data_IF_305464293902
#
_entry.id   IF_305464293902
#
_cell.length_a   1.000
_cell.length_b   1.000
_cell.length_c   1.000
_cell.angle_alpha   90.00
_cell.angle_beta   90.00
_cell.angle_gamma   90.00
#
_symmetry.space_group_name_H-M   'P 1'
#
loop_
_entity.id
_entity.type
_entity.pdbx_description
1 polymer ?
#
# COMPACT_ATOMS: atom_id res chain seq x y z
N UNK A 1 21.29 -0.07 5.52
CA UNK A 1 22.06 1.03 5.97
C UNK A 1 21.11 2.29 5.58
N UNK A 2 20.85 3.39 6.88
CA UNK A 2 20.42 4.26 6.89
C UNK A 2 20.59 5.53 6.38
N UNK A 3 20.47 5.71 5.42
CA UNK A 3 21.11 7.21 4.47
C UNK A 3 20.16 8.18 5.04
N UNK A 4 20.54 9.12 5.51
CA UNK A 4 19.82 10.43 5.75
C UNK A 4 19.52 11.16 4.64
N UNK A 5 18.71 11.45 4.51
CA UNK A 5 17.46 12.64 4.04
C UNK A 5 17.29 13.69 4.85
N UNK A 6 16.93 14.70 3.87
CA UNK A 6 16.61 15.98 4.52
C UNK A 6 14.96 15.95 4.41
N UNK A 7 14.39 16.01 5.54
CA UNK A 7 13.04 15.62 5.99
C UNK A 7 12.73 17.25 6.33
N UNK A 8 11.66 17.73 5.49
CA UNK A 8 11.15 19.08 5.50
C UNK A 8 9.86 19.05 5.23
N UNK A 9 9.10 19.55 6.56
CA UNK A 9 7.69 19.48 6.89
C UNK A 9 7.33 21.30 5.67
N UNK A 10 5.99 21.08 4.89
CA UNK A 10 5.92 22.04 4.67
C UNK A 10 4.04 21.99 4.63
N UNK A 11 3.86 23.39 5.15
CA UNK A 11 3.04 23.67 5.38
C UNK A 11 1.84 24.56 5.07
N UNK A 12 0.73 23.87 4.32
CA UNK A 12 -0.44 25.31 3.73
C UNK A 12 -1.95 24.34 4.28
N UNK A 13 -2.81 24.56 5.02
CA UNK A 13 -3.62 23.97 5.80
C UNK A 13 -3.48 21.88 5.23
N UNK A 14 -2.40 21.69 5.37
CA UNK A 14 -2.03 20.10 5.58
C UNK A 14 -1.47 19.37 5.93
N UNK A 15 -1.65 17.97 5.76
CA UNK A 15 -1.20 17.00 6.25
C UNK A 15 0.22 16.91 5.57
N UNK A 16 1.37 16.68 7.51
CA UNK A 16 2.68 16.59 7.02
C UNK A 16 2.91 15.52 6.54
N UNK A 17 4.18 15.42 5.73
CA UNK A 17 4.71 14.68 5.30
C UNK A 17 6.21 14.58 5.54
N UNK A 18 6.83 13.34 5.31
CA UNK A 18 8.42 13.52 5.26
C UNK A 18 8.62 12.87 3.77
N UNK A 19 10.29 13.39 3.20
CA UNK A 19 10.33 13.39 1.44
C UNK A 19 12.05 12.40 1.52
N UNK A 20 12.08 11.25 1.20
CA UNK A 20 13.21 11.16 1.46
C UNK A 20 13.76 11.17 -0.55
N UNK A 21 14.75 11.62 -0.70
CA UNK A 21 15.45 11.84 -1.54
C UNK A 21 16.44 10.53 -1.62
N UNK A 22 16.80 9.69 -3.29
CA UNK A 22 17.79 9.39 -3.65
C UNK A 22 18.73 10.35 -3.93
N UNK A 23 20.19 10.48 -3.45
CA UNK A 23 21.25 10.80 -3.61
C UNK A 23 21.79 10.96 -4.94
N UNK A 24 21.34 10.07 -5.75
CA UNK A 24 21.71 9.76 -7.49
C UNK A 24 20.79 10.05 -8.15
N UNK A 25 19.75 10.24 -7.82
CA UNK A 25 18.40 10.45 -8.65
C UNK A 25 18.10 9.19 -9.74
N UNK A 26 18.63 7.74 -9.34
CA UNK A 26 18.10 6.89 -9.88
C UNK A 26 16.52 6.47 -9.72
N UNK A 27 16.05 6.37 -7.95
CA UNK A 27 15.07 6.26 -7.46
C UNK A 27 13.84 7.69 -7.61
N UNK A 28 12.67 7.54 -8.03
CA UNK A 28 11.53 8.64 -7.37
C UNK A 28 11.70 8.96 -5.76
N UNK A 29 11.37 10.23 -5.78
CA UNK A 29 11.75 10.61 -4.72
C UNK A 29 10.22 9.79 -3.57
N UNK A 30 10.79 9.19 -2.70
CA UNK A 30 9.66 8.37 -1.54
C UNK A 30 8.84 9.75 -0.68
N UNK A 31 7.78 9.82 -0.88
CA UNK A 31 6.83 10.47 0.20
C UNK A 31 5.75 10.05 0.85
N UNK A 32 6.00 10.06 2.40
CA UNK A 32 5.10 9.42 3.55
C UNK A 32 4.14 10.37 4.13
N UNK A 33 2.70 10.35 4.42
CA UNK A 33 2.18 11.50 5.30
C UNK A 33 2.97 11.08 6.63
N UNK A 34 2.97 11.61 7.99
CA UNK A 34 3.16 11.50 9.34
C UNK A 34 2.24 11.29 9.45
N UNK A 35 1.08 11.71 9.14
CA UNK A 35 -0.35 10.73 10.42
C UNK A 35 -1.20 10.62 8.66
N UNK A 36 -2.32 9.48 8.90
CA UNK A 36 -3.07 9.29 7.66
C UNK A 36 -4.15 10.41 8.18
N UNK A 37 -4.98 11.04 7.55
CA UNK A 37 -6.19 11.61 8.08
C UNK A 37 -7.53 10.43 8.54
N UNK A 38 -7.62 11.06 9.58
CA UNK A 38 -9.14 9.69 10.21
C UNK A 38 -10.18 9.62 9.39
N UNK A 39 -10.29 10.72 8.22
CA UNK A 39 -11.19 10.57 7.56
C UNK A 39 -11.21 9.47 6.65
N UNK A 40 -10.35 9.55 6.06
CA UNK A 40 -9.99 7.92 5.01
C UNK A 40 -10.68 6.82 5.25
N UNK A 41 -10.58 5.67 4.09
CA UNK A 41 -11.38 4.87 4.67
C UNK A 41 -10.12 3.90 5.02
N UNK A 42 -10.28 2.81 5.51
CA UNK A 42 -9.10 1.93 6.17
C UNK A 42 -8.28 1.83 4.73
N UNK A 43 -8.86 1.63 4.14
CA UNK A 43 -7.90 0.95 2.82
C UNK A 43 -8.22 2.18 1.72
N UNK A 44 -7.11 2.71 1.01
CA UNK A 44 -7.57 3.73 -0.23
C UNK A 44 -6.22 3.35 -1.16
N UNK A 45 -6.61 3.50 -2.13
CA UNK A 45 -5.37 3.37 -3.55
C UNK A 45 -4.52 4.32 -3.27
N UNK A 46 -3.44 3.87 -3.92
CA UNK A 46 -2.17 4.58 -3.74
C UNK A 46 -1.32 5.34 -2.48
N UNK A 47 -2.61 4.79 -1.16
CA UNK A 47 -1.75 4.79 -0.04
C UNK A 47 -1.79 4.03 0.92
N UNK A 48 -0.07 3.59 0.92
CA UNK A 48 0.11 2.32 1.86
C UNK A 48 -0.57 2.88 3.51
N UNK A 49 -0.45 1.66 4.17
CA UNK A 49 -0.88 1.37 5.65
C UNK A 49 0.08 2.42 6.81
N UNK A 50 1.39 2.72 5.91
CA UNK A 50 2.58 3.17 6.64
C UNK A 50 2.43 5.16 6.25
N UNK A 51 1.12 5.14 5.53
CA UNK A 51 1.68 6.28 4.79
C UNK A 51 1.80 6.90 3.48
N UNK A 52 2.78 5.37 3.23
CA UNK A 52 3.61 5.76 2.18
C UNK A 52 2.70 6.17 0.85
N UNK A 53 2.97 7.03 -0.25
CA UNK A 53 2.12 7.64 -1.21
C UNK A 53 2.81 7.07 -2.48
N UNK A 54 1.97 6.37 -3.75
CA UNK A 54 1.98 5.89 -4.47
C UNK A 54 1.90 7.04 -5.64
N UNK A 55 2.79 7.65 -6.67
CA UNK A 55 1.94 8.93 -7.29
C UNK A 55 2.74 8.84 -8.49
N UNK A 56 3.61 8.28 -9.12
CA UNK A 56 4.10 7.39 -10.24
C UNK A 56 4.40 6.45 -10.35
N UNK A 57 4.52 5.49 -11.18
CA UNK A 57 4.43 4.12 -11.58
C UNK A 57 6.41 4.42 -12.13
N UNK A 58 6.99 3.45 -11.18
CA UNK A 58 8.37 2.89 -11.37
C UNK A 58 8.82 2.69 -12.69
N UNK A 59 9.91 3.30 -13.78
CA UNK A 59 9.52 3.38 -15.12
C UNK A 59 8.99 3.68 -16.08
N UNK A 60 7.67 4.41 -15.69
CA UNK A 60 7.16 5.19 -16.86
C UNK A 60 8.01 6.65 -16.37
N UNK A 61 8.63 7.04 -15.87
CA UNK A 61 9.38 8.66 -15.71
C UNK A 61 10.61 8.65 -15.57
N UNK A 62 11.41 9.11 -16.68
CA UNK A 62 12.88 9.44 -16.56
C UNK A 62 12.94 11.07 -16.06
N UNK A 63 13.85 10.72 -14.65
CA UNK A 63 14.67 11.65 -13.74
C UNK A 63 15.82 12.48 -14.59
N UNK A 64 15.29 13.97 -14.47
CA UNK A 64 16.62 14.79 -15.42
C UNK A 64 17.68 14.62 -14.18
N UNK A 65 18.49 13.98 -14.17
CA UNK A 65 19.65 14.48 -13.10
C UNK A 65 20.22 15.67 -13.13
N UNK A 66 20.56 16.67 -14.08
CA UNK A 66 20.63 17.70 -14.28
C UNK A 66 20.37 18.79 -13.59
N UNK A 67 18.54 18.42 -13.39
CA UNK A 67 17.90 19.03 -12.89
C UNK A 67 17.12 18.16 -11.63
N UNK A 68 17.95 18.07 -10.61
CA UNK A 68 17.58 17.20 -9.49
C UNK A 68 16.37 18.01 -8.51
N UNK A 69 16.76 19.40 -8.10
CA UNK A 69 15.77 20.48 -7.77
C UNK A 69 14.61 20.70 -8.51
N UNK A 70 14.44 20.85 -9.59
CA UNK A 70 13.13 20.95 -10.84
C UNK A 70 12.43 19.38 -10.63
N UNK A 71 13.15 18.50 -10.93
CA UNK A 71 12.58 16.86 -10.78
C UNK A 71 12.01 16.53 -9.29
N UNK A 72 12.64 17.25 -8.15
CA UNK A 72 12.02 16.87 -6.79
C UNK A 72 10.58 17.49 -6.64
N UNK A 73 10.82 18.74 -7.46
CA UNK A 73 9.28 19.59 -7.20
C UNK A 73 8.26 18.96 -8.15
N UNK A 74 8.32 18.59 -8.97
CA UNK A 74 7.56 18.16 -9.70
C UNK A 74 7.10 17.24 -9.15
N UNK A 75 7.86 16.17 -8.72
CA UNK A 75 7.71 14.44 -7.91
C UNK A 75 6.65 15.13 -6.87
N UNK A 76 6.84 16.12 -5.96
CA UNK A 76 6.04 17.00 -4.64
C UNK A 76 4.71 17.14 -5.18
N UNK A 77 4.51 17.98 -6.47
CA UNK A 77 3.30 18.47 -6.99
C UNK A 77 2.66 17.01 -7.42
N UNK A 78 3.09 16.32 -8.57
CA UNK A 78 2.38 15.16 -8.39
C UNK A 78 1.88 14.27 -7.51
N UNK A 79 2.57 14.31 -6.55
CA UNK A 79 2.18 13.70 -5.32
C UNK A 79 1.03 14.02 -4.79
N UNK A 80 1.31 15.71 -4.33
CA UNK A 80 -0.05 16.58 -3.83
C UNK A 80 -1.19 16.53 -5.10
N UNK A 81 -0.88 16.17 -5.93
CA UNK A 81 -2.62 15.74 -6.98
C UNK A 81 -2.68 14.87 -6.54
N UNK A 82 -1.77 13.22 -6.62
CA UNK A 82 -2.63 12.15 -6.04
C UNK A 82 -3.08 11.90 -5.01
N UNK A 83 -2.81 12.74 -3.78
CA UNK A 83 -3.27 12.52 -2.52
C UNK A 83 -4.20 13.41 -2.64
N UNK A 84 -4.74 14.41 -3.38
CA UNK A 84 -5.75 15.47 -3.44
C UNK A 84 -6.74 14.39 -4.24
N UNK A 85 -6.82 13.95 -4.95
CA UNK A 85 -7.85 12.96 -5.56
C UNK A 85 -8.33 12.05 -4.67
N UNK A 86 -7.01 11.10 -3.94
CA UNK A 86 -7.67 10.21 -2.64
C UNK A 86 -8.42 10.97 -1.57
N UNK A 87 -8.32 12.42 -1.35
CA UNK A 87 -9.12 12.95 -0.60
C UNK A 87 -10.54 13.15 -0.97
N UNK A 88 -10.01 13.07 -2.12
CA UNK A 88 -11.61 13.50 -2.61
C UNK A 88 -13.02 12.08 -3.23
N UNK A 89 -11.96 10.99 -2.96
CA UNK A 89 -12.52 9.56 -3.00
C UNK A 89 -12.45 8.91 -4.39
N UNK A 90 -11.87 10.00 -5.50
CA UNK A 90 -12.18 9.80 -7.13
C UNK A 90 -11.27 8.44 -7.59
N UNK A 91 -10.16 8.18 -7.01
CA UNK A 91 -9.77 6.84 -6.95
C UNK A 91 -9.94 5.73 -6.74
N UNK A 92 -11.41 5.16 -6.69
CA UNK A 92 -11.37 4.21 -5.77
C UNK A 92 -11.02 2.67 -6.97
N UNK A 93 -11.63 3.12 -8.23
CA UNK A 93 -11.68 1.93 -8.87
C UNK A 93 -10.44 1.03 -9.15
N UNK A 94 -9.33 2.24 -8.45
CA UNK A 94 -7.81 1.81 -8.72
C UNK A 94 -6.89 0.95 -7.78
N UNK A 95 -7.71 0.73 -6.79
CA UNK A 95 -7.38 -0.09 -5.43
C UNK A 95 -7.70 -1.47 -5.69
N UNK A 96 -8.30 -2.36 -6.66
CA UNK A 96 -8.77 -3.52 -7.31
C UNK A 96 -6.87 -3.97 -8.05
N UNK A 97 -6.48 -3.10 -9.25
CA UNK A 97 -4.91 -2.81 -9.25
C UNK A 97 -3.93 -3.05 -8.79
N UNK A 98 -4.02 -2.35 -7.57
CA UNK A 98 -3.11 -1.54 -6.62
C UNK A 98 -3.09 -2.73 -5.41
N UNK A 99 -4.02 -3.10 -5.00
CA UNK A 99 -3.82 -4.36 -3.88
C UNK A 99 -2.74 -5.45 -4.27
N UNK A 100 -2.34 -5.66 -5.29
CA UNK A 100 -1.77 -6.98 -5.34
C UNK A 100 0.23 -5.71 -5.43
N UNK A 101 0.09 -4.56 -5.65
CA UNK A 101 1.41 -3.81 -5.55
C UNK A 101 1.77 -3.04 -3.92
N UNK A 102 0.55 -3.44 -3.37
CA UNK A 102 1.02 -2.59 -1.98
C UNK A 102 0.87 -3.49 -1.01
N UNK A 103 0.69 -4.99 -1.34
CA UNK A 103 -0.20 -6.07 -0.37
C UNK A 103 1.60 -6.58 0.72
N UNK A 104 1.63 -5.63 1.70
CA UNK A 104 2.79 -6.26 2.48
C UNK A 104 2.67 -7.42 3.04
N UNK A 105 1.34 -8.45 3.08
CA UNK A 105 1.87 -9.66 3.66
C UNK A 105 2.31 -10.70 2.91
N UNK A 106 3.03 -11.77 3.10
CA UNK A 106 3.74 -12.54 2.58
C UNK A 106 3.25 -13.26 1.28
N UNK A 107 2.40 -14.02 1.73
CA UNK A 107 1.47 -14.84 0.86
C UNK A 107 0.17 -14.99 1.02
N UNK A 108 -0.52 -14.23 0.11
CA UNK A 108 -2.15 -14.72 0.00
C UNK A 108 -2.44 -15.62 -0.69
N UNK A 109 -3.52 -16.91 -0.04
CA UNK A 109 -3.88 -17.65 -0.56
C UNK A 109 -5.39 -17.79 -0.95
N UNK A 110 -5.75 -18.02 -2.18
CA UNK A 110 -7.52 -18.44 -2.77
C UNK A 110 -7.79 -19.47 -2.98
N UNK A 111 -9.35 -19.59 -1.77
CA UNK A 111 -9.53 -20.56 -1.56
C UNK A 111 -11.13 -20.72 -1.86
N UNK A 112 -11.61 -20.38 -3.61
CA UNK A 112 -12.71 -20.25 -3.65
C UNK A 112 -13.25 -21.53 -4.35
N UNK A 113 -14.66 -21.91 -4.40
CA UNK A 113 -15.46 -22.78 -5.03
C UNK A 113 -16.79 -22.53 -5.94
N UNK A 114 -17.29 -20.81 -5.38
CA UNK A 114 -18.68 -21.08 -5.88
C UNK A 114 -17.66 -20.10 -6.98
N UNK A 115 -19.35 -19.59 -7.62
CA UNK A 115 -19.29 -18.27 -8.55
C UNK A 115 -19.37 -16.74 -8.19
N UNK A 116 -19.69 -16.49 -7.21
CA UNK A 116 -20.12 -15.20 -6.02
C UNK A 116 -18.70 -15.00 -6.06
N UNK A 117 -17.92 -13.76 -7.31
CA UNK A 117 -16.86 -13.19 -7.01
C UNK A 117 -17.24 -11.81 -6.28
N UNK A 118 -18.25 -11.67 -5.51
CA UNK A 118 -18.36 -10.68 -4.66
C UNK A 118 -17.28 -10.33 -3.35
N UNK A 119 -18.37 -9.77 -2.24
CA UNK A 119 -17.68 -9.66 -1.00
C UNK A 119 -17.01 -11.41 -0.57
N UNK A 120 -15.69 -11.27 -0.19
CA UNK A 120 -15.26 -12.78 0.44
C UNK A 120 -14.79 -12.40 1.66
N UNK A 121 -14.72 -13.53 2.39
CA UNK A 121 -13.81 -13.44 3.85
C UNK A 121 -12.54 -13.60 4.05
N UNK A 122 -11.85 -13.18 4.78
CA UNK A 122 -9.69 -13.04 5.10
C UNK A 122 -9.80 -13.31 6.20
N UNK A 123 -9.12 -14.84 6.35
CA UNK A 123 -8.62 -15.71 7.65
C UNK A 123 -7.26 -15.84 7.43
N UNK A 124 -6.82 -15.73 8.74
CA UNK A 124 -5.06 -15.68 8.86
C UNK A 124 -5.02 -16.69 9.32
N UNK A 125 -4.41 -17.57 9.03
CA UNK A 125 -3.75 -18.88 9.90
C UNK A 125 -1.77 -18.88 10.00
N UNK A 126 -1.41 -19.38 10.79
CA UNK A 126 -0.30 -19.47 11.06
C UNK A 126 0.97 -21.01 10.81
N UNK A 127 1.80 -20.75 9.88
CA UNK A 127 2.30 -22.14 9.41
C UNK A 127 3.64 -21.98 9.65
N UNK A 128 3.90 -22.20 10.34
CA UNK A 128 5.83 -22.65 11.30
C UNK A 128 6.08 -21.41 11.36
N UNK A 129 5.19 -20.56 12.64
CA UNK A 129 5.12 -19.11 12.94
C UNK A 129 4.88 -17.62 12.17
N UNK A 130 5.21 -18.27 10.68
CA UNK A 130 4.56 -17.10 9.84
C UNK A 130 3.41 -17.28 9.15
N UNK A 131 2.75 -16.05 9.47
CA UNK A 131 1.52 -15.93 9.06
C UNK A 131 1.32 -15.78 7.50
N UNK A 132 0.15 -16.56 7.28
CA UNK A 132 -0.44 -16.71 5.74
C UNK A 132 -1.86 -16.29 5.70
N UNK A 133 -1.99 -15.37 4.78
CA UNK A 133 -3.94 -15.17 4.33
C UNK A 133 -4.52 -16.10 3.53
N UNK A 134 -5.37 -15.91 4.14
CA UNK A 134 -6.77 -16.71 2.55
C UNK A 134 -7.72 -16.10 2.29
N UNK A 135 -7.98 -15.71 1.42
CA UNK A 135 -9.38 -15.36 0.90
C UNK A 135 -10.52 -16.85 0.43
N UNK A 136 -11.43 -16.57 1.09
CA UNK A 136 -11.98 -17.97 0.90
C UNK A 136 -13.70 -17.52 0.83
N UNK A 137 -14.45 -18.33 0.18
CA UNK A 137 -16.06 -18.67 -0.04
C UNK A 137 -17.03 -19.29 1.19
N UNK A 138 -15.77 -19.97 2.00
CA UNK A 138 -16.71 -21.02 2.61
C UNK A 138 -15.13 -21.01 4.11
N UNK A 139 -15.08 -20.48 5.25
CA UNK A 139 -14.53 -20.14 6.34
C UNK A 139 -14.35 -21.72 7.04
N UNK A 140 -15.53 -22.26 7.16
CA UNK A 140 -15.88 -23.40 7.53
C UNK A 140 -14.37 -25.17 6.39
N UNK A 141 -14.65 -24.87 5.33
CA UNK A 141 -13.90 -25.91 4.04
C UNK A 141 -12.71 -25.39 4.42
N UNK A 142 -12.44 -23.98 4.40
CA UNK A 142 -10.86 -23.46 4.45
C UNK A 142 -10.31 -24.10 5.55
N UNK A 143 -10.64 -23.46 6.24
CA UNK A 143 -10.64 -23.85 8.06
C UNK A 143 -9.91 -25.30 8.17
N UNK A 144 -11.00 -26.23 7.74
CA UNK A 144 -10.42 -27.89 7.89
C UNK A 144 -9.43 -28.31 7.04
N UNK A 145 -9.03 -27.27 6.13
CA UNK A 145 -8.05 -27.79 4.53
C UNK A 145 -6.56 -27.38 5.64
N UNK A 146 -6.74 -26.08 6.41
CA UNK A 146 -6.10 -25.86 7.41
C UNK A 146 -5.05 -26.45 7.93
N UNK A 147 -6.21 -27.16 8.83
CA UNK A 147 -6.04 -27.97 9.96
C UNK A 147 -5.40 -29.24 9.29
N UNK A 148 -5.68 -29.87 8.06
CA UNK A 148 -5.16 -30.62 7.62
C UNK A 148 -3.30 -30.29 6.88
N UNK A 149 -3.51 -28.77 6.94
CA UNK A 149 -2.27 -28.78 6.36
C UNK A 149 -1.16 -28.97 7.86
N UNK A 150 -1.71 -28.87 9.10
CA UNK A 150 -1.21 -28.83 10.66
C UNK A 150 -1.26 -26.75 10.84
N UNK A 151 -1.81 -26.13 9.92
CA UNK A 151 -1.80 -24.99 10.57
C UNK A 151 -2.78 -24.54 11.02
N UNK A 152 -2.23 -23.29 11.70
CA UNK A 152 -3.00 -22.67 13.23
C UNK A 152 -4.32 -21.63 12.76
N UNK A 153 -5.56 -21.53 12.18
CA UNK A 153 -5.86 -21.11 12.30
C UNK A 153 -6.13 -19.71 13.38
N UNK A 154 -6.36 -18.40 13.19
CA UNK A 154 -6.26 -17.11 14.63
C UNK A 154 -7.69 -16.70 14.15
N UNK A 155 -7.95 -16.17 15.39
CA UNK A 155 -9.08 -15.07 15.25
C UNK A 155 -9.45 -13.80 14.81
N UNK A 156 -7.91 -13.67 13.80
CA UNK A 156 -7.72 -11.87 13.11
C UNK A 156 -8.06 -12.58 11.80
N UNK A 157 -9.52 -12.03 12.04
CA UNK A 157 -10.11 -11.51 10.55
C UNK A 157 -9.63 -10.15 10.43
N UNK A 158 -9.17 -9.97 8.92
CA UNK A 158 -8.83 -8.85 8.62
C UNK A 158 -9.79 -7.86 7.94
#
# INVERSE_FOLDING_TARGET
>A
RHQHGIVSAIAWNTHPCEVQLDPTFFDLPRIRLLEIPPELPAAVPHLGADGGLCYLAKGTVVLDIYDPVGQSLACLQRAAVVFGQIMQGEMIEDLAEEFFAYWHGWHCFVDMQGEDLGRQNGIVAQANGCPLWFITDNEDRTTEKLKSLGYQVTDRTV
#
